data_IF_676413379493
#
_entry.id   IF_676413379493
#
_cell.length_a   1.000
_cell.length_b   1.000
_cell.length_c   1.000
_cell.angle_alpha   90.00
_cell.angle_beta   90.00
_cell.angle_gamma   90.00
#
_symmetry.space_group_name_H-M   'P 1'
#
loop_
_entity.id
_entity.type
_entity.pdbx_description
1 polymer ?
#
# COMPACT_ATOMS: atom_id res chain seq x y z
N UNK A 1 -34.20 -64.86 -1.29
CA UNK A 1 -33.01 -65.19 -2.43
C UNK A 1 -32.40 -63.74 -1.46
N UNK A 2 -31.28 -63.91 -0.60
CA UNK A 2 -30.14 -62.81 -0.19
C UNK A 2 -29.17 -62.05 -1.56
N UNK A 3 -29.17 -61.11 -1.78
CA UNK A 3 -28.32 -61.02 -2.27
C UNK A 3 -26.68 -60.58 -1.52
N UNK A 4 -25.79 -61.19 -2.14
CA UNK A 4 -24.37 -61.71 -1.52
C UNK A 4 -23.60 -59.75 -1.44
N UNK A 5 -22.93 -59.54 -0.25
CA UNK A 5 -22.09 -58.20 -0.21
C UNK A 5 -21.00 -58.24 -1.66
N UNK A 6 -20.76 -57.05 -1.46
CA UNK A 6 -19.44 -56.84 -2.73
C UNK A 6 -18.00 -56.81 -1.38
N UNK A 7 -16.98 -56.90 -2.72
CA UNK A 7 -15.66 -56.98 -2.23
C UNK A 7 -14.99 -55.59 -1.66
N UNK A 8 -14.51 -55.76 -0.69
CA UNK A 8 -13.71 -54.33 -0.65
C UNK A 8 -12.41 -54.07 -1.40
N UNK A 9 -12.52 -53.10 -1.73
CA UNK A 9 -11.01 -52.64 -2.28
C UNK A 9 -10.26 -51.63 -1.30
N UNK A 10 -8.77 -52.41 -0.97
CA UNK A 10 -7.74 -51.59 -0.19
C UNK A 10 -6.82 -50.91 -1.13
N UNK A 11 -6.82 -49.47 -0.52
CA UNK A 11 -6.21 -48.82 -1.44
C UNK A 11 -4.57 -48.73 -1.35
N UNK A 12 -3.53 -48.91 -2.63
CA UNK A 12 -2.59 -48.55 -2.68
C UNK A 12 -1.65 -47.50 -1.57
N UNK A 13 -0.81 -47.80 -1.05
CA UNK A 13 -0.08 -46.78 -0.30
C UNK A 13 1.07 -46.37 -1.33
N UNK A 14 0.82 -45.28 -1.25
CA UNK A 14 1.78 -44.23 -1.74
C UNK A 14 3.16 -44.21 -0.70
N UNK A 15 4.37 -44.56 -1.29
CA UNK A 15 6.08 -44.28 -0.80
C UNK A 15 6.06 -42.95 -1.12
N UNK A 16 6.35 -42.25 0.04
CA UNK A 16 7.00 -40.96 -0.28
C UNK A 16 8.59 -41.32 -0.08
N UNK A 17 9.27 -40.56 -1.06
CA UNK A 17 10.66 -40.79 -0.51
C UNK A 17 11.44 -39.80 0.41
N UNK A 18 12.31 -40.24 1.41
CA UNK A 18 12.71 -39.05 2.70
C UNK A 18 13.60 -38.08 2.07
N UNK A 19 13.29 -36.89 2.42
CA UNK A 19 13.66 -35.63 2.18
C UNK A 19 15.07 -35.35 2.93
N UNK A 20 16.20 -35.47 2.13
CA UNK A 20 17.41 -35.09 2.68
C UNK A 20 17.53 -33.93 3.24
N UNK A 21 17.97 -33.79 4.31
CA UNK A 21 18.17 -32.23 4.75
C UNK A 21 19.61 -31.53 4.79
N UNK A 22 19.28 -30.95 3.68
CA UNK A 22 20.49 -29.92 3.23
C UNK A 22 20.86 -28.72 4.97
N UNK A 23 22.16 -29.10 4.91
CA UNK A 23 23.36 -28.17 6.13
C UNK A 23 23.65 -26.96 5.73
N UNK A 24 23.41 -25.93 6.80
CA UNK A 24 23.26 -24.34 6.45
C UNK A 24 24.90 -23.85 6.62
N UNK A 25 25.58 -23.63 5.84
CA UNK A 25 26.99 -22.88 5.63
C UNK A 25 27.30 -21.86 6.48
N UNK A 26 28.11 -22.20 7.24
CA UNK A 26 28.74 -20.93 8.18
C UNK A 26 28.87 -19.82 7.80
N UNK A 27 28.78 -18.81 8.71
CA UNK A 27 28.78 -17.22 8.67
C UNK A 27 30.53 -17.08 9.08
N UNK A 28 31.63 -16.50 8.50
CA UNK A 28 32.78 -15.77 8.38
C UNK A 28 32.29 -14.56 9.07
N UNK A 29 32.49 -14.35 10.37
CA UNK A 29 32.99 -12.96 10.61
C UNK A 29 33.90 -12.13 9.96
N UNK A 30 33.75 -10.44 9.81
CA UNK A 30 34.90 -9.97 9.70
C UNK A 30 35.85 -9.39 10.49
N UNK A 31 37.01 -9.08 10.02
CA UNK A 31 37.90 -8.06 10.62
C UNK A 31 37.98 -6.90 11.23
N UNK A 32 37.93 -5.82 12.15
CA UNK A 32 37.84 -4.52 12.36
C UNK A 32 39.14 -3.78 11.46
N UNK A 33 39.35 -3.34 10.56
CA UNK A 33 40.34 -2.36 10.55
C UNK A 33 40.39 -1.02 11.02
N UNK A 34 42.13 -1.32 12.11
CA UNK A 34 42.14 -0.18 12.39
C UNK A 34 42.51 0.73 12.28
N UNK A 35 42.44 1.97 12.62
CA UNK A 35 42.32 3.34 12.44
C UNK A 35 43.76 3.33 11.94
N UNK A 36 44.53 4.26 11.22
CA UNK A 36 45.88 5.04 10.94
C UNK A 36 45.77 6.03 11.18
N UNK A 37 46.65 6.32 11.96
CA UNK A 37 47.49 7.79 12.64
C UNK A 37 48.00 8.39 11.18
N UNK A 38 48.05 9.70 11.10
CA UNK A 38 48.49 10.56 9.90
C UNK A 38 49.45 11.35 10.46
N UNK A 39 50.80 11.50 10.21
CA UNK A 39 51.74 12.04 10.99
C UNK A 39 51.56 13.91 9.84
N UNK A 40 51.41 14.62 10.73
CA UNK A 40 51.86 15.97 10.10
C UNK A 40 52.95 16.41 10.26
N UNK A 41 53.59 16.37 9.22
CA UNK A 41 55.39 17.26 9.38
C UNK A 41 54.92 18.91 8.72
N UNK A 42 55.46 19.74 9.32
CA UNK A 42 55.34 21.29 9.71
C UNK A 42 56.46 21.20 7.87
N UNK A 43 55.62 22.05 7.15
CA UNK A 43 56.03 23.20 6.07
C UNK A 43 55.30 24.12 5.79
N UNK A 44 56.35 25.66 6.20
CA UNK A 44 55.96 26.58 6.23
C UNK A 44 55.45 27.41 4.46
N UNK A 45 53.65 27.32 4.73
CA UNK A 45 53.27 27.70 3.55
C UNK A 45 53.18 29.51 3.78
N UNK A 46 53.59 30.28 3.35
CA UNK A 46 52.94 32.07 2.63
C UNK A 46 51.47 32.15 2.43
N UNK A 47 51.20 32.46 3.23
CA UNK A 47 50.12 33.07 3.25
C UNK A 47 49.91 33.95 2.02
N UNK A 48 49.27 33.81 0.79
CA UNK A 48 49.02 34.76 -0.72
C UNK A 48 47.71 35.31 -0.04
N UNK A 49 47.23 35.94 0.06
CA UNK A 49 45.98 36.67 0.42
C UNK A 49 44.84 36.47 -0.83
N UNK A 50 44.31 35.64 -0.51
CA UNK A 50 43.16 35.18 -1.92
C UNK A 50 41.53 36.00 -0.95
N UNK A 51 41.09 37.14 -2.14
CA UNK A 51 39.78 37.67 -1.56
C UNK A 51 38.76 36.34 -1.53
N UNK A 52 37.46 36.77 -0.74
CA UNK A 52 36.95 35.86 -0.39
C UNK A 52 35.95 35.86 -1.83
N UNK A 53 35.62 35.18 -2.20
CA UNK A 53 34.64 35.18 -2.97
C UNK A 53 33.18 35.66 -2.36
N UNK A 54 32.53 36.67 -3.40
CA UNK A 54 31.31 36.70 -2.92
C UNK A 54 30.31 35.87 -3.25
N UNK A 55 29.54 35.51 -1.76
CA UNK A 55 28.47 34.49 -1.35
C UNK A 55 27.73 35.02 -2.66
N UNK A 56 27.13 34.09 -3.98
CA UNK A 56 26.11 34.62 -4.45
C UNK A 56 24.85 33.55 -3.23
N UNK A 57 23.96 35.00 -2.64
CA UNK A 57 22.78 34.53 -2.26
C UNK A 57 21.51 33.57 -2.80
N UNK A 58 22.10 32.41 -2.77
CA UNK A 58 20.89 31.49 -3.07
C UNK A 58 19.70 31.98 -2.30
N UNK A 59 19.00 32.74 -2.33
CA UNK A 59 17.74 32.99 -2.24
C UNK A 59 17.45 31.45 -1.67
N UNK A 60 16.81 31.26 -0.94
CA UNK A 60 16.09 30.49 -0.07
C UNK A 60 14.49 30.71 -0.46
N UNK A 61 14.38 29.92 -1.70
CA UNK A 61 12.38 29.94 -1.43
C UNK A 61 12.26 30.63 -0.61
N UNK A 62 11.36 32.16 -0.39
CA UNK A 62 10.79 32.55 0.67
C UNK A 62 9.55 31.39 1.27
N UNK A 63 9.95 31.15 2.48
CA UNK A 63 8.81 29.95 2.61
C UNK A 63 6.94 30.44 2.64
N UNK A 64 6.69 31.77 2.16
CA UNK A 64 5.75 32.12 2.24
C UNK A 64 4.93 32.12 0.76
N UNK A 65 5.85 31.17 0.13
CA UNK A 65 4.73 31.15 -1.57
C UNK A 65 4.03 28.98 -1.07
N UNK A 66 4.61 28.63 0.02
CA UNK A 66 3.92 27.06 0.24
C UNK A 66 2.90 26.97 1.17
N UNK A 67 2.54 28.20 1.78
CA UNK A 67 1.37 28.24 2.76
C UNK A 67 0.25 28.94 2.31
N UNK A 68 -0.42 28.06 0.64
CA UNK A 68 -1.49 28.16 0.73
C UNK A 68 -2.25 26.78 2.07
N UNK A 69 -2.42 27.57 3.29
CA UNK A 69 -3.56 26.73 3.82
C UNK A 69 -4.14 26.90 3.28
N UNK A 70 -4.92 25.31 3.18
CA UNK A 70 -6.14 24.63 2.75
C UNK A 70 -7.28 25.33 3.23
N UNK A 71 -7.76 26.44 3.10
CA UNK A 71 -8.90 26.88 3.43
C UNK A 71 -9.87 26.60 2.43
N UNK A 72 -10.23 25.14 2.15
CA UNK A 72 -11.71 24.65 2.04
C UNK A 72 -12.55 24.84 2.90
N UNK A 73 -13.92 25.58 2.47
CA UNK A 73 -14.73 25.32 3.29
C UNK A 73 -15.00 23.87 3.38
N UNK A 74 -15.68 23.76 4.98
CA UNK A 74 -16.25 22.61 5.42
C UNK A 74 -16.90 21.47 4.43
N UNK A 75 -18.04 22.14 3.47
CA UNK A 75 -18.51 21.61 2.07
C UNK A 75 -17.74 20.81 1.54
N UNK A 76 -16.45 22.05 0.99
CA UNK A 76 -15.92 21.73 -0.33
C UNK A 76 -14.78 20.75 0.24
N UNK A 77 -13.91 20.49 1.57
CA UNK A 77 -13.49 19.37 2.22
C UNK A 77 -13.70 18.05 2.28
N UNK A 78 -15.69 18.23 2.76
CA UNK A 78 -16.36 17.21 2.73
C UNK A 78 -15.96 16.19 1.34
N UNK A 79 -17.34 17.26 0.45
CA UNK A 79 -16.87 16.29 -1.49
C UNK A 79 -15.72 16.05 -1.50
N UNK A 80 -14.38 16.27 -1.62
CA UNK A 80 -13.29 15.93 -1.76
C UNK A 80 -12.67 14.73 -0.74
N UNK A 81 -13.30 14.48 -0.11
CA UNK A 81 -12.65 13.17 0.79
C UNK A 81 -13.88 12.37 1.24
N UNK A 82 -15.13 12.22 0.70
CA UNK A 82 -15.97 11.00 0.62
C UNK A 82 -15.73 10.13 -0.46
N UNK A 83 -14.93 10.94 -1.30
CA UNK A 83 -14.83 9.61 -2.88
C UNK A 83 -13.19 8.62 -2.65
N UNK A 84 -12.67 9.60 -1.20
CA UNK A 84 -11.52 8.95 -0.47
C UNK A 84 -11.52 7.56 0.12
N UNK A 85 -12.10 8.11 0.79
CA UNK A 85 -12.60 6.23 1.99
C UNK A 85 -13.89 6.97 2.61
N UNK A 86 -14.78 6.13 2.09
CA UNK A 86 -16.58 6.34 2.38
C UNK A 86 -16.30 5.32 3.81
N UNK A 87 -16.20 6.36 5.00
CA UNK A 87 -15.83 5.95 6.11
C UNK A 87 -16.28 7.28 6.71
N UNK A 88 -17.80 7.34 7.56
CA UNK A 88 -18.17 8.89 7.92
C UNK A 88 -17.45 9.38 8.89
N UNK A 89 -16.86 8.28 9.90
CA UNK A 89 -15.94 8.94 10.92
C UNK A 89 -14.62 9.77 10.47
N UNK A 90 -14.10 8.87 9.80
CA UNK A 90 -13.21 9.62 8.95
C UNK A 90 -12.77 10.79 8.31
N UNK A 91 -13.84 10.96 7.33
CA UNK A 91 -14.97 12.48 7.07
C UNK A 91 -14.81 13.58 7.59
N UNK A 92 -15.38 13.10 9.25
CA UNK A 92 -15.74 13.72 10.13
C UNK A 92 -14.36 13.95 10.86
N UNK A 93 -13.80 13.69 11.60
CA UNK A 93 -12.64 13.86 11.64
C UNK A 93 -11.62 14.84 11.05
N UNK A 94 -11.38 14.72 9.97
CA UNK A 94 -11.21 16.14 9.02
C UNK A 94 -11.44 16.98 8.99
N UNK A 95 -12.61 16.89 8.77
CA UNK A 95 -13.47 18.19 8.30
C UNK A 95 -13.18 19.36 9.97
N UNK A 96 -13.56 18.20 11.23
CA UNK A 96 -13.66 18.65 12.16
C UNK A 96 -12.11 19.39 12.77
N UNK A 97 -10.90 19.00 12.42
CA UNK A 97 -9.67 19.18 12.58
C UNK A 97 -9.40 20.82 11.77
N UNK A 98 -9.79 20.53 10.47
CA UNK A 98 -9.65 21.79 9.74
C UNK A 98 -9.88 23.06 10.35
N UNK A 99 -9.17 24.60 10.12
CA UNK A 99 -7.84 24.11 8.87
C UNK A 99 -6.61 23.56 8.96
N UNK A 100 -6.59 23.02 7.91
CA UNK A 100 -4.49 22.67 7.84
C UNK A 100 -3.55 23.72 7.41
N UNK A 101 -2.72 23.51 7.89
CA UNK A 101 -1.22 24.51 7.73
C UNK A 101 -1.21 24.44 6.44
N UNK A 102 -0.79 23.24 5.91
CA UNK A 102 -0.04 22.53 4.61
C UNK A 102 -0.86 21.01 4.33
N UNK A 103 -0.76 20.78 2.93
CA UNK A 103 -0.97 19.30 2.71
C UNK A 103 -0.70 18.46 3.39
N UNK A 104 0.42 18.45 3.95
CA UNK A 104 1.65 17.45 4.45
C UNK A 104 0.58 17.15 5.98
N UNK A 105 0.19 18.00 6.51
CA UNK A 105 -0.53 18.09 7.83
C UNK A 105 -1.79 17.52 7.73
N UNK A 106 -3.04 17.57 6.33
CA UNK A 106 -3.69 16.84 5.74
C UNK A 106 -3.55 15.48 5.74
N UNK A 107 -2.50 15.05 5.14
CA UNK A 107 -2.39 13.72 4.76
C UNK A 107 -2.21 12.89 5.94
N UNK A 108 -1.46 13.89 7.08
CA UNK A 108 -1.01 13.10 8.14
C UNK A 108 -2.27 12.33 9.26
N UNK A 109 -2.88 13.85 9.32
CA UNK A 109 -4.03 13.60 10.16
C UNK A 109 -4.97 12.80 9.58
N UNK A 110 -5.16 12.29 7.54
CA UNK A 110 -5.68 11.49 7.06
C UNK A 110 -5.23 10.04 7.64
N UNK A 111 -3.85 9.77 7.47
CA UNK A 111 -3.16 8.47 7.88
C UNK A 111 -3.70 8.07 9.39
N UNK A 112 -3.81 9.07 9.93
CA UNK A 112 -4.02 8.22 11.62
C UNK A 112 -5.25 8.09 12.03
N UNK A 113 -6.13 9.16 11.31
CA UNK A 113 -7.66 8.89 11.42
C UNK A 113 -8.15 7.32 11.13
N UNK A 114 -7.43 7.34 9.67
CA UNK A 114 -7.28 5.61 8.98
C UNK A 114 -6.77 4.04 10.10
N UNK A 115 -5.93 4.53 11.20
CA UNK A 115 -5.12 3.61 11.51
C UNK A 115 -5.14 3.54 12.92
N UNK A 116 -5.81 2.14 13.76
CA UNK A 116 -7.07 1.28 12.48
C UNK A 116 -8.29 2.16 12.35
N UNK A 117 -8.59 1.50 10.86
CA UNK A 117 -10.18 0.93 11.00
C UNK A 117 -10.60 0.07 11.99
N UNK A 118 -11.95 -0.02 12.24
CA UNK A 118 -12.72 -0.98 13.08
C UNK A 118 -13.11 -1.59 11.98
N UNK A 119 -13.69 -3.00 12.38
CA UNK A 119 -14.31 -3.73 11.35
C UNK A 119 -15.19 -3.21 10.75
N UNK A 120 -16.22 -2.84 11.62
CA UNK A 120 -17.60 -2.04 10.63
C UNK A 120 -17.06 -0.91 9.89
N UNK A 121 -16.08 0.03 10.33
CA UNK A 121 -15.96 0.75 9.05
C UNK A 121 -15.09 0.03 8.07
N UNK A 122 -14.47 -0.93 8.06
CA UNK A 122 -13.74 -1.52 7.21
C UNK A 122 -14.82 -2.13 5.72
N UNK A 123 -16.13 -2.74 6.53
CA UNK A 123 -17.51 -3.57 6.07
C UNK A 123 -17.90 -1.87 5.10
N UNK A 124 -17.93 -0.77 5.57
CA UNK A 124 -18.73 0.54 5.29
C UNK A 124 -17.67 0.63 3.83
N UNK A 125 -16.58 0.82 4.22
CA UNK A 125 -15.75 1.06 2.78
C UNK A 125 -15.72 0.19 1.74
N UNK A 126 -15.45 -1.24 2.16
CA UNK A 126 -15.62 -2.34 1.21
C UNK A 126 -16.73 -2.19 0.78
N UNK A 127 -18.40 -1.59 1.08
CA UNK A 127 -19.43 -1.75 -0.28
C UNK A 127 -19.24 -1.18 -1.30
N UNK A 128 -18.27 -0.03 -1.26
CA UNK A 128 -18.02 0.79 -2.13
C UNK A 128 -16.80 0.51 -3.16
N UNK A 129 -16.53 -0.24 -3.17
CA UNK A 129 -15.17 -1.16 -3.57
C UNK A 129 -15.32 -2.57 -4.75
N UNK A 130 -15.59 -2.08 -6.03
CA UNK A 130 -15.12 -3.06 -6.97
C UNK A 130 -14.18 -4.03 -6.67
N UNK A 131 -13.96 -5.03 -7.39
CA UNK A 131 -13.47 -6.04 -7.78
C UNK A 131 -12.26 -5.64 -8.56
N UNK A 132 -10.93 -6.27 -7.83
CA UNK A 132 -10.07 -6.44 -8.88
C UNK A 132 -10.02 -7.33 -10.31
N UNK A 133 -10.02 -6.42 -11.27
CA UNK A 133 -10.29 -6.83 -12.84
C UNK A 133 -11.24 -6.70 -13.36
N UNK A 134 -12.53 -6.01 -12.63
CA UNK A 134 -13.38 -5.44 -13.32
C UNK A 134 -13.45 -4.48 -13.28
N UNK A 135 -13.92 -3.37 -14.03
CA UNK A 135 -14.43 -2.23 -14.54
C UNK A 135 -14.99 -1.56 -13.49
N UNK A 136 -14.95 -0.54 -13.52
CA UNK A 136 -16.43 0.23 -12.50
C UNK A 136 -16.82 0.55 -13.70
N UNK A 137 -18.38 0.93 -13.69
CA UNK A 137 -19.65 1.00 -13.88
C UNK A 137 -19.78 2.85 -14.10
N UNK A 138 -19.82 3.07 -14.74
CA UNK A 138 -20.88 4.97 -14.10
C UNK A 138 -19.41 5.90 -14.07
N UNK A 139 -19.68 7.28 -14.47
CA UNK A 139 -18.96 8.33 -13.99
C UNK A 139 -18.19 9.27 -12.99
N UNK A 140 -17.40 9.48 -11.96
CA UNK A 140 -17.37 10.14 -10.68
C UNK A 140 -16.13 10.44 -10.15
N UNK A 141 -15.53 10.52 -9.31
CA UNK A 141 -14.24 10.72 -8.78
C UNK A 141 -14.17 8.98 -8.42
N UNK A 142 -14.56 8.29 -7.81
CA UNK A 142 -14.89 7.19 -6.92
C UNK A 142 -14.40 5.95 -8.36
N UNK A 143 -15.35 6.15 -9.69
CA UNK A 143 -14.86 5.43 -10.47
C UNK A 143 -13.62 5.84 -11.13
N UNK A 144 -13.44 7.11 -11.43
CA UNK A 144 -12.12 7.48 -11.88
C UNK A 144 -11.08 6.89 -10.91
N UNK A 145 -10.91 7.12 -10.04
CA UNK A 145 -9.54 6.49 -8.55
C UNK A 145 -9.88 4.85 -9.16
N UNK A 146 -10.47 4.52 -8.85
CA UNK A 146 -10.50 2.58 -9.08
C UNK A 146 -10.54 2.12 -10.67
N UNK A 147 -10.79 3.67 -12.13
CA UNK A 147 -9.76 2.65 -13.29
C UNK A 147 -8.70 2.92 -13.22
N UNK A 148 -7.67 4.20 -12.37
CA UNK A 148 -6.48 4.46 -12.36
C UNK A 148 -5.76 3.33 -11.48
N UNK A 149 -6.59 3.61 -10.10
CA UNK A 149 -5.65 2.19 -9.53
C UNK A 149 -5.50 0.66 -9.96
N UNK A 150 -6.07 -0.06 -10.92
CA UNK A 150 -6.16 -1.16 -11.64
C UNK A 150 -5.36 -0.98 -12.83
N UNK A 151 -4.84 0.49 -13.05
CA UNK A 151 -4.02 0.72 -14.55
C UNK A 151 -2.75 -0.21 -14.48
N UNK A 152 -2.55 -1.07 -15.46
CA UNK A 152 -1.00 -1.71 -15.47
C UNK A 152 -0.81 -2.02 -16.50
N UNK A 153 0.54 -2.14 -16.96
CA UNK A 153 0.91 -2.63 -18.54
C UNK A 153 0.41 -4.00 -19.08
N UNK A 154 0.28 -5.05 -17.91
CA UNK A 154 0.03 -6.68 -17.95
C UNK A 154 -1.31 -6.71 -17.61
N UNK A 155 -2.54 -5.83 -18.02
CA UNK A 155 -4.18 -5.55 -18.10
C UNK A 155 -4.53 -6.87 -19.03
N UNK A 156 -3.58 -7.00 -19.94
CA UNK A 156 -4.42 -7.97 -21.35
C UNK A 156 -3.71 -9.77 -21.21
N UNK A 157 -2.58 -9.77 -20.29
CA UNK A 157 -2.59 -11.29 -19.35
C UNK A 157 -4.22 -12.06 -19.20
N UNK A 158 -4.26 -13.07 -20.06
CA UNK A 158 -5.45 -13.73 -20.16
C UNK A 158 -5.43 -14.69 -18.87
N UNK A 159 -4.57 -14.94 -18.74
CA UNK A 159 -4.20 -16.13 -18.02
C UNK A 159 -3.76 -15.26 -16.61
N UNK A 160 -3.45 -14.77 -16.18
CA UNK A 160 -2.94 -14.28 -14.79
C UNK A 160 -4.45 -13.56 -14.45
N UNK A 161 -5.47 -12.99 -15.34
CA UNK A 161 -6.62 -12.63 -15.10
C UNK A 161 -7.93 -13.04 -14.90
N UNK A 162 -7.47 -14.87 -15.39
CA UNK A 162 -8.30 -15.67 -15.19
C UNK A 162 -8.14 -16.76 -13.73
N UNK A 163 -6.89 -16.49 -13.47
CA UNK A 163 -6.26 -16.96 -11.59
C UNK A 163 -6.64 -15.79 -10.86
N UNK A 164 -6.94 -14.04 -11.38
CA UNK A 164 -7.57 -13.38 -10.14
C UNK A 164 -8.83 -12.83 -9.89
N UNK A 165 -9.42 -13.62 -11.08
CA UNK A 165 -11.40 -13.61 -11.06
C UNK A 165 -11.53 -15.10 -9.97
N UNK A 166 -10.82 -16.20 -10.53
CA UNK A 166 -11.07 -17.34 -9.99
C UNK A 166 -10.44 -17.77 -8.34
N UNK A 167 -9.42 -16.25 -8.28
CA UNK A 167 -9.12 -16.32 -6.73
C UNK A 167 -10.06 -15.21 -5.78
N UNK A 168 -9.96 -14.05 -6.64
CA UNK A 168 -11.51 -13.54 -5.89
C UNK A 168 -12.68 -13.90 -5.51
N UNK A 169 -13.19 -15.02 -6.35
CA UNK A 169 -14.26 -15.82 -5.50
C UNK A 169 -14.22 -17.00 -4.89
N UNK A 170 -13.01 -17.32 -4.63
CA UNK A 170 -12.20 -18.25 -3.37
C UNK A 170 -12.13 -17.31 -2.31
N UNK A 171 -11.11 -16.20 -2.36
CA UNK A 171 -11.41 -14.80 -1.63
C UNK A 171 -12.75 -14.85 -0.73
N UNK A 172 -13.77 -14.00 -1.67
CA UNK A 172 -15.12 -14.00 -0.85
C UNK A 172 -16.14 -15.27 -0.31
N UNK A 173 -16.26 -16.22 -1.07
CA UNK A 173 -16.42 -17.61 -0.69
C UNK A 173 -15.81 -17.87 1.26
N UNK A 174 -14.33 -17.45 1.25
CA UNK A 174 -13.78 -17.73 2.20
C UNK A 174 -13.94 -16.40 3.75
N UNK A 175 -14.12 -15.66 3.68
CA UNK A 175 -13.77 -14.17 3.91
C UNK A 175 -15.19 -13.56 4.37
N UNK A 176 -15.69 -14.73 3.26
CA UNK A 176 -17.17 -13.14 3.20
C UNK A 176 -17.13 -11.26 2.99
N UNK A 177 -15.84 -11.91 2.36
CA UNK A 177 -15.51 -9.99 1.51
C UNK A 177 -14.92 -10.13 0.10
N UNK A 178 -14.88 -8.64 -0.40
CA UNK A 178 -14.03 -8.74 -1.51
C UNK A 178 -12.62 -8.56 -1.11
N UNK A 179 -11.87 -9.02 -2.37
CA UNK A 179 -10.59 -8.73 -2.10
C UNK A 179 -10.14 -7.82 -2.37
N UNK A 180 -9.33 -6.83 -1.56
CA UNK A 180 -9.18 -5.73 -1.44
C UNK A 180 -7.58 -5.83 -1.42
N UNK A 181 -6.62 -4.64 -2.33
CA UNK A 181 -5.41 -4.15 -2.14
C UNK A 181 -5.35 -2.89 -2.86
N UNK A 182 -4.25 -2.37 -2.74
CA UNK A 182 -3.55 -0.81 -3.45
C UNK A 182 -3.34 -1.38 -4.70
N UNK A 183 -3.73 -1.53 -5.77
CA UNK A 183 -3.25 -2.02 -6.81
C UNK A 183 -2.01 -0.84 -7.40
N UNK A 184 -2.13 0.25 -7.96
CA UNK A 184 -1.38 1.16 -7.82
C UNK A 184 0.27 1.07 -7.85
N UNK A 185 1.00 0.96 -8.86
CA UNK A 185 2.28 0.48 -8.95
C UNK A 185 2.54 -1.06 -8.46
N UNK A 186 1.46 -1.86 -9.06
CA UNK A 186 1.85 -3.82 -8.75
C UNK A 186 1.29 -3.76 -10.07
N UNK A 187 1.87 -4.90 -10.36
CA UNK A 187 1.86 -5.66 -11.49
C UNK A 187 0.55 -6.80 -11.19
N UNK A 188 -0.14 -7.23 -12.07
CA UNK A 188 -1.33 -8.23 -12.00
C UNK A 188 -0.56 -9.42 -11.56
N UNK A 189 0.69 -9.83 -11.50
CA UNK A 189 1.37 -11.14 -11.23
C UNK A 189 1.95 -11.02 -9.88
N UNK A 190 2.09 -9.75 -8.96
CA UNK A 190 2.25 -9.26 -7.72
C UNK A 190 0.85 -9.16 -6.90
N UNK A 191 0.15 -8.99 -7.47
CA UNK A 191 -1.87 -8.96 -6.81
C UNK A 191 -2.18 -10.68 -7.21
N UNK A 192 -1.46 -11.49 -8.13
CA UNK A 192 -2.03 -12.98 -8.05
C UNK A 192 -1.20 -13.43 -6.72
N UNK A 193 0.04 -13.05 -6.39
CA UNK A 193 0.62 -13.57 -5.26
C UNK A 193 0.28 -13.13 -4.82
N UNK A 194 0.05 -11.98 -4.01
CA UNK A 194 -0.59 -11.47 -2.55
C UNK A 194 -2.04 -12.16 -2.29
N UNK A 195 -2.90 -11.84 -3.44
CA UNK A 195 -3.96 -12.97 -3.41
C UNK A 195 -3.93 -14.67 -2.45
N UNK A 196 -3.31 -15.25 -3.15
CA UNK A 196 -3.00 -16.41 -2.93
C UNK A 196 -1.90 -16.42 -1.47
N UNK A 197 -1.23 -15.83 -1.00
CA UNK A 197 -0.74 -15.78 0.13
C UNK A 197 -1.82 -14.86 1.20
N UNK A 198 -2.41 -14.55 1.24
CA UNK A 198 -3.84 -14.25 1.99
C UNK A 198 -4.48 -15.21 2.37
N UNK A 199 -5.03 -15.78 1.00
CA UNK A 199 -5.82 -17.47 1.64
C UNK A 199 -4.79 -17.83 2.26
N UNK A 200 -3.78 -17.80 3.25
CA UNK A 200 -3.16 -18.90 4.01
C UNK A 200 -3.43 -18.26 5.12
N UNK A 201 -3.86 -16.92 5.56
CA UNK A 201 -4.34 -16.11 6.97
C UNK A 201 -5.21 -16.34 7.78
N UNK A 202 -5.19 -16.28 9.05
CA UNK A 202 -6.64 -16.11 9.50
C UNK A 202 -7.40 -14.81 9.23
N UNK A 203 -8.58 -14.94 9.71
CA UNK A 203 -9.70 -13.96 9.81
C UNK A 203 -8.95 -12.85 9.96
N UNK A 204 -8.19 -12.55 11.12
CA UNK A 204 -7.77 -11.72 12.17
C UNK A 204 -7.17 -10.66 11.22
N UNK A 205 -6.27 -11.89 10.81
CA UNK A 205 -4.99 -10.94 10.35
C UNK A 205 -5.03 -10.78 8.71
N UNK A 206 -6.16 -11.43 8.22
CA UNK A 206 -6.50 -10.68 6.36
C UNK A 206 -7.53 -9.38 6.98
N UNK A 207 -8.51 -9.16 7.88
CA UNK A 207 -9.14 -7.78 7.89
C UNK A 207 -8.10 -6.68 8.04
N UNK A 208 -7.16 -7.22 9.08
CA UNK A 208 -6.57 -5.98 9.76
C UNK A 208 -5.56 -5.62 8.48
N UNK A 209 -5.20 -6.72 7.37
CA UNK A 209 -4.56 -5.92 6.05
C UNK A 209 -5.37 -5.33 5.65
N UNK A 210 -6.49 -5.62 5.17
CA UNK A 210 -7.76 -5.13 4.39
C UNK A 210 -7.93 -3.37 5.08
N UNK A 211 -7.46 -3.49 5.97
CA UNK A 211 -8.18 -2.12 6.93
C UNK A 211 -6.37 -1.21 6.79
N UNK A 212 -5.20 -1.87 6.62
CA UNK A 212 -4.09 -1.43 6.34
C UNK A 212 -4.09 -0.60 4.83
N UNK A 213 -4.57 -1.34 3.71
CA UNK A 213 -4.98 -1.23 2.01
C UNK A 213 -5.73 -0.32 1.97
N UNK A 214 -7.01 -0.44 3.02
CA UNK A 214 -7.70 0.57 2.97
C UNK A 214 -7.23 2.48 3.26
N UNK A 215 -6.70 2.06 4.12
CA UNK A 215 -5.74 3.70 4.31
C UNK A 215 -4.97 3.90 3.39
N UNK A 216 -3.79 3.34 2.80
CA UNK A 216 -3.15 3.54 1.68
C UNK A 216 -3.51 3.88 0.61
N UNK A 217 -4.93 3.11 0.21
CA UNK A 217 -5.74 3.56 -0.83
C UNK A 217 -6.61 5.09 -0.57
N UNK A 218 -7.07 5.10 0.68
CA UNK A 218 -7.61 6.86 0.84
C UNK A 218 -6.31 7.68 0.53
N UNK A 219 -5.47 7.74 1.13
CA UNK A 219 -4.10 8.21 1.00
C UNK A 219 -3.76 8.58 -0.39
N UNK A 220 -3.54 7.89 -1.21
CA UNK A 220 -3.56 7.75 -2.86
C UNK A 220 -4.53 8.96 -3.55
N UNK A 221 -5.55 8.36 -3.42
CA UNK A 221 -6.38 8.92 -4.03
C UNK A 221 -6.52 10.57 -3.10
N UNK A 222 -6.68 10.71 -1.55
CA UNK A 222 -6.16 12.24 -1.55
C UNK A 222 -5.67 13.04 -1.71
N UNK A 223 -4.20 12.14 -1.97
CA UNK A 223 -2.89 13.17 -2.69
C UNK A 223 -3.42 13.40 -3.81
N UNK A 224 -4.47 12.52 -4.54
CA UNK A 224 -4.38 12.83 -6.18
C UNK A 224 -5.04 14.07 -6.46
N UNK A 225 -6.20 14.11 -5.60
CA UNK A 225 -7.50 15.13 -5.08
C UNK A 225 -6.60 16.33 -4.87
N UNK A 226 -5.63 16.22 -4.22
CA UNK A 226 -5.08 17.56 -3.79
C UNK A 226 -4.27 18.29 -4.91
N UNK A 227 -3.57 17.56 -5.73
CA UNK A 227 -2.91 17.24 -7.08
C UNK A 227 -3.68 17.70 -7.79
N UNK A 228 -4.82 17.51 -8.42
CA UNK A 228 -5.92 18.39 -9.36
C UNK A 228 -6.83 19.48 -8.52
N UNK A 229 -6.58 20.40 -7.36
CA UNK A 229 -6.53 21.51 -7.17
C UNK A 229 -5.41 22.24 -7.16
N UNK A 230 -4.15 22.23 -6.99
CA UNK A 230 -2.93 22.86 -7.81
C UNK A 230 -2.91 23.53 -9.10
#
# INVERSE_FOLDING_TARGET
MPRAPAPSVRPFGCRHPRREEARPPAIRHSPVHRRRECPLSAGDCRVVGVKAPLRPKLGLPSVDQEVTLLNLQASELRELLIPCLAVPRWVDELVDAAPYNSREALLQTARRAATPLTPDEIAEALAEHPRIGETPVGEGAAQSFSRGEQASSDSDDVVVNAAIASGNAEYERRFDRVFLIRAKGRSRAEILVELQRRMQLDDSEDIAIVGSELADIALLRLESSLETLS
#
